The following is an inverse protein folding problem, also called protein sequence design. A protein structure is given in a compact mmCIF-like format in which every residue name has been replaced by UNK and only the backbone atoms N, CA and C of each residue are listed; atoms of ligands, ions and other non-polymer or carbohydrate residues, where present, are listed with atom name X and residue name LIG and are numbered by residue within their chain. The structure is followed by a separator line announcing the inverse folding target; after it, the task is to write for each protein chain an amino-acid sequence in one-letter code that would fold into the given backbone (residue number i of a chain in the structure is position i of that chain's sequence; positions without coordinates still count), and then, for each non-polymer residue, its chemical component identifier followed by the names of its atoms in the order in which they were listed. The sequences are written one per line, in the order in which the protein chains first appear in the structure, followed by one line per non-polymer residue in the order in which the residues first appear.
data_IF_296827141007
#
_entry.id   IF_296827141007
#
_cell.length_a   1.000
_cell.length_b   1.000
_cell.length_c   1.000
_cell.angle_alpha   90.00
_cell.angle_beta   90.00
_cell.angle_gamma   90.00
#
_symmetry.space_group_name_H-M   'P 1'
#
loop_
_entity.id
_entity.type
_entity.pdbx_description
1 polymer ?
#
# COMPACT_ATOMS: atom_id res chain seq x y z
N UNK A 1 2.78 -11.36 -14.94
CA UNK A 1 3.81 -10.38 -14.13
C UNK A 1 3.64 -10.43 -12.66
N UNK A 2 4.72 -11.21 -11.82
CA UNK A 2 4.37 -11.43 -11.08
C UNK A 2 4.85 -10.01 -10.44
N UNK A 3 4.21 -9.43 -8.71
CA UNK A 3 4.99 -8.47 -8.24
C UNK A 3 5.82 -8.82 -7.45
N UNK A 4 7.45 -8.51 -8.18
CA UNK A 4 9.00 -8.88 -7.84
C UNK A 4 8.90 -8.57 -6.44
N UNK A 5 8.58 -7.49 -5.45
CA UNK A 5 8.76 -7.17 -4.13
C UNK A 5 7.79 -8.24 -2.75
N UNK A 6 6.62 -8.57 -3.58
CA UNK A 6 5.91 -9.73 -2.56
C UNK A 6 6.22 -11.20 -3.40
N UNK A 7 7.07 -11.17 -3.95
CA UNK A 7 7.42 -13.65 -4.45
C UNK A 7 7.92 -14.07 -3.13
N UNK A 8 7.76 -15.12 -2.76
CA UNK A 8 7.91 -15.99 -1.98
C UNK A 8 7.66 -15.46 -0.29
N UNK A 9 6.99 -14.40 -0.34
CA UNK A 9 6.63 -14.16 1.30
C UNK A 9 5.92 -14.40 2.00
N UNK A 10 4.68 -14.47 1.45
CA UNK A 10 3.80 -14.69 1.88
C UNK A 10 2.20 -15.72 1.12
N UNK A 11 1.39 -16.38 1.95
CA UNK A 11 0.31 -16.87 1.16
C UNK A 11 -0.91 -15.92 1.02
N UNK A 12 -2.17 -16.09 0.20
CA UNK A 12 -3.08 -14.86 0.13
C UNK A 12 -3.83 -15.23 1.03
N UNK A 13 -3.86 -16.47 1.35
CA UNK A 13 -5.14 -16.53 2.29
C UNK A 13 -4.63 -16.39 3.96
N UNK A 14 -3.64 -16.25 4.56
CA UNK A 14 -2.54 -15.18 5.61
C UNK A 14 -2.96 -13.75 5.75
N UNK A 15 -3.42 -13.32 4.53
CA UNK A 15 -2.98 -11.91 4.64
C UNK A 15 -4.92 -11.52 5.23
N UNK A 16 -4.59 -10.47 6.02
CA UNK A 16 -5.88 -9.80 6.18
C UNK A 16 -6.13 -8.62 4.79
N UNK A 17 -7.65 -8.47 4.49
CA UNK A 17 -7.71 -7.53 3.71
C UNK A 17 -9.11 -6.60 4.03
N UNK A 18 -7.58 -5.28 3.99
CA UNK A 18 -8.88 -3.96 4.58
C UNK A 18 -9.44 -2.98 3.17
N UNK A 19 -9.98 -3.11 3.68
CA UNK A 19 -10.37 -2.01 2.11
C UNK A 19 -9.98 -0.45 2.63
N UNK A 20 -9.53 0.56 1.37
CA UNK A 20 -8.99 1.70 1.55
C UNK A 20 -9.30 2.71 0.05
N UNK A 21 -8.39 3.49 0.64
CA UNK A 21 -9.28 4.74 -0.83
C UNK A 21 -6.73 4.42 -0.85
N UNK A 22 -6.70 4.99 -2.20
CA UNK A 22 -5.36 5.60 -2.30
C UNK A 22 -4.41 6.91 -1.79
N UNK A 23 -3.50 7.08 -1.23
CA UNK A 23 -3.29 8.01 -0.77
C UNK A 23 -2.27 8.93 -1.77
N UNK A 24 -2.38 8.80 -2.87
CA UNK A 24 -1.45 9.52 -4.23
C UNK A 24 -1.71 9.90 -4.89
N UNK A 25 -3.20 10.01 -5.06
CA UNK A 25 -3.81 10.35 -6.36
C UNK A 25 -5.34 11.17 -5.75
N UNK A 26 -6.17 12.18 -6.27
CA UNK A 26 -6.97 12.96 -5.87
C UNK A 26 -8.04 12.59 -6.56
N UNK A 27 -8.59 11.43 -7.36
CA UNK A 27 -9.30 10.51 -7.64
C UNK A 27 -10.09 9.68 -6.59
N UNK A 28 -9.19 9.05 -5.48
CA UNK A 28 -9.76 8.46 -4.53
C UNK A 28 -9.83 7.09 -5.33
N UNK A 29 -9.05 6.40 -5.86
CA UNK A 29 -9.14 5.34 -6.14
C UNK A 29 -8.78 4.33 -5.04
N UNK A 30 -9.96 3.34 -5.17
CA UNK A 30 -10.11 2.12 -4.79
C UNK A 30 -9.07 1.05 -4.42
N UNK A 31 -8.66 0.59 -3.40
CA UNK A 31 -7.68 -0.57 -3.30
C UNK A 31 -8.24 -1.31 -2.03
N UNK A 32 -7.34 -2.65 -2.18
CA UNK A 32 -7.34 -3.57 -1.08
C UNK A 32 -5.84 -3.12 -0.75
N UNK A 33 -5.99 -3.00 0.64
CA UNK A 33 -4.63 -3.39 1.46
C UNK A 33 -4.43 -4.72 2.22
N UNK A 34 -3.35 -5.77 1.46
CA UNK A 34 -3.49 -6.80 2.37
C UNK A 34 -1.94 -6.53 3.61
N UNK A 35 -2.47 -7.10 4.79
CA UNK A 35 -1.95 -7.25 6.11
C UNK A 35 -1.39 -8.10 6.75
N UNK A 36 -0.25 -8.03 6.90
CA UNK A 36 -0.12 -9.27 8.02
C UNK A 36 0.87 -8.89 9.27
N UNK A 37 0.61 -9.21 10.58
CA UNK A 37 1.66 -8.33 11.68
C UNK A 37 1.74 -7.51 11.08
N UNK A 38 0.78 -6.44 11.23
CA UNK A 38 0.88 -5.14 10.67
C UNK A 38 1.43 -4.46 9.91
N UNK A 39 1.93 -5.26 8.94
CA UNK A 39 2.93 -4.97 7.89
C UNK A 39 2.08 -4.95 6.68
N UNK A 40 1.83 -3.94 6.18
CA UNK A 40 1.42 -3.98 4.45
C UNK A 40 2.44 -4.85 3.37
N UNK A 41 1.80 -6.34 3.25
CA UNK A 41 2.53 -7.18 2.17
C UNK A 41 2.12 -6.43 0.31
N UNK A 42 1.25 -6.68 0.16
CA UNK A 42 0.92 -5.88 -1.06
C UNK A 42 -0.37 -4.86 -1.14
N UNK A 43 -0.31 -3.76 -2.18
CA UNK A 43 -1.59 -3.25 -2.41
C UNK A 43 -2.18 -3.67 -3.68
N UNK A 44 -3.45 -4.35 -4.05
CA UNK A 44 -4.33 -4.40 -5.16
C UNK A 44 -5.92 -3.66 -5.75
N UNK A 45 -5.90 -3.23 -6.57
CA UNK A 45 -7.16 -2.60 -7.15
C UNK A 45 -8.45 -3.32 -6.08
N UNK A 46 -9.37 -2.36 -5.61
CA UNK A 46 -10.75 -2.67 -5.24
C UNK A 46 -10.81 -2.26 -6.56
N UNK A 47 -12.34 -3.01 -7.29
CA UNK A 47 -12.97 -2.73 -8.10
C UNK A 47 -14.18 -1.89 -8.17
N UNK A 48 -13.99 -1.15 -8.58
CA UNK A 48 -14.80 0.11 -8.38
C UNK A 48 -15.59 0.84 -10.13
N UNK A 49 -16.45 0.43 -11.14
CA UNK A 49 -16.68 1.22 -12.39
C UNK A 49 -16.99 2.86 -11.85
N UNK A 50 -17.61 3.31 -11.20
CA UNK A 50 -17.28 4.77 -11.31
C UNK A 50 -15.81 5.14 -11.22
N UNK A 51 -14.91 4.96 -10.55
CA UNK A 51 -13.98 5.67 -10.35
C UNK A 51 -12.57 4.49 -10.75
N UNK A 52 -12.38 3.64 -10.58
CA UNK A 52 -11.06 3.04 -11.34
C UNK A 52 -11.11 1.59 -12.13
N UNK A 53 -12.48 1.08 -11.66
CA UNK A 53 -12.75 -0.17 -12.87
C UNK A 53 -11.64 -1.03 -12.01
N UNK A 54 -11.12 -1.75 -12.57
CA UNK A 54 -9.92 -2.87 -12.13
C UNK A 54 -8.44 -2.55 -12.53
N UNK A 55 -8.14 -1.05 -12.28
CA UNK A 55 -6.50 -0.14 -12.11
C UNK A 55 -6.17 0.48 -11.06
N UNK A 56 -5.24 0.37 -10.86
CA UNK A 56 -4.53 1.51 -10.02
C UNK A 56 -2.77 1.79 -10.64
N UNK A 57 -2.46 2.88 -10.24
CA UNK A 57 -1.33 3.36 -10.30
C UNK A 57 -0.33 2.68 -9.83
N UNK A 58 0.97 2.52 -10.49
CA UNK A 58 2.10 1.64 -9.99
C UNK A 58 2.47 2.33 -8.62
N UNK A 59 2.76 3.58 -8.37
CA UNK A 59 2.67 4.27 -7.36
C UNK A 59 1.72 3.65 -6.25
N UNK A 60 0.35 3.61 -6.65
CA UNK A 60 -0.19 3.15 -4.98
C UNK A 60 0.71 1.36 -5.03
N UNK A 61 1.06 0.91 -6.14
CA UNK A 61 1.22 -0.74 -6.09
C UNK A 61 2.82 -1.10 -5.46
N UNK A 62 3.56 0.08 -5.15
CA UNK A 62 4.76 0.01 -4.86
C UNK A 62 5.33 1.09 -3.88
N UNK A 63 4.13 1.96 -3.70
CA UNK A 63 4.74 3.09 -2.70
C UNK A 63 4.46 3.01 -0.94
N UNK A 64 3.87 1.85 -0.80
CA UNK A 64 3.70 1.54 0.48
C UNK A 64 4.57 1.04 1.13
N UNK A 65 5.85 1.18 0.54
CA UNK A 65 6.72 0.42 1.08
C UNK A 65 7.91 1.65 1.47
N UNK A 66 7.62 3.01 1.24
CA UNK A 66 7.67 3.78 1.64
C UNK A 66 7.45 4.53 3.48
N UNK A 67 6.16 3.58 4.11
CA UNK A 67 5.81 3.71 5.22
C UNK A 67 7.47 3.25 5.89
N UNK A 68 7.78 1.75 5.59
CA UNK A 68 9.11 1.28 6.03
C UNK A 68 10.49 1.68 6.09
N UNK A 69 10.54 2.94 5.56
CA UNK A 69 11.83 3.39 5.12
C UNK A 69 12.72 3.69 6.77
N UNK A 70 14.05 3.45 6.49
CA UNK A 70 14.65 4.59 7.63
C UNK A 70 14.57 5.76 8.00
N UNK A 71 14.10 6.55 6.91
CA UNK A 71 14.24 7.86 7.43
C UNK A 71 12.53 8.12 7.77
N UNK A 72 11.97 7.42 8.05
CA UNK A 72 10.85 7.80 9.13
C UNK A 72 10.67 8.23 10.13
N UNK A 73 10.40 9.36 10.43
CA UNK A 73 10.57 10.30 11.71
C UNK A 73 9.42 9.83 12.71
N UNK A 74 10.25 8.56 13.78
CA UNK A 74 9.85 8.36 14.74
C UNK A 74 9.53 9.36 15.84
N UNK A 75 9.88 10.76 16.14
CA UNK A 75 9.62 11.13 16.98
C UNK A 75 10.07 12.80 16.65
N UNK A 76 9.47 13.47 17.70
CA UNK A 76 9.52 14.99 17.29
C UNK A 76 10.90 15.97 17.38
N UNK A 77 11.26 16.38 16.33
CA UNK A 77 12.75 16.81 16.01
C UNK A 77 12.38 18.13 16.00
N UNK A 78 13.23 18.53 17.09
CA UNK A 78 13.40 20.40 17.66
C UNK A 78 15.11 20.93 17.19
N UNK A 79 14.72 21.66 16.06
CA UNK A 79 15.99 22.07 15.34
C UNK A 79 16.52 23.07 16.55
N UNK A 80 18.02 23.28 17.10
CA UNK A 80 18.61 24.39 17.68
C UNK A 80 19.72 24.75 16.80
N UNK A 81 19.61 25.90 17.29
CA UNK A 81 20.78 27.34 16.27
C UNK A 81 22.08 27.17 16.83
#
# INVERSE_FOLDING_TARGET
MNNKPYRYTDRTWELDQIKSISPHDCVGTNIYMHVKNHKIKRIVPLQNDSINESWIADRDRFGFDGIYSSDRIDAPLIRRN
#
